data_IF_482661214515
#
_entry.id   IF_482661214515
#
_cell.length_a   1.000
_cell.length_b   1.000
_cell.length_c   1.000
_cell.angle_alpha   90.00
_cell.angle_beta   90.00
_cell.angle_gamma   90.00
#
_symmetry.space_group_name_H-M   'P 1'
#
loop_
_entity.id
_entity.type
_entity.pdbx_description
1 polymer ?
#
# COMPACT_ATOMS: atom_id res chain seq x y z
N UNK A 1 2.82 -4.77 -30.22
CA UNK A 1 3.95 -4.06 -31.06
C UNK A 1 3.93 -2.76 -30.86
N UNK A 2 4.59 -1.65 -30.26
CA UNK A 2 4.33 -0.21 -30.33
C UNK A 2 5.90 0.66 -30.71
N UNK A 3 5.10 1.52 -31.16
CA UNK A 3 6.43 2.31 -32.24
C UNK A 3 6.21 4.04 -31.92
N UNK A 4 6.64 4.54 -31.89
CA UNK A 4 6.21 6.65 -31.04
C UNK A 4 7.95 6.72 -31.33
N UNK A 5 7.89 7.82 -32.09
CA UNK A 5 8.48 8.63 -32.64
C UNK A 5 8.58 10.10 -31.73
N UNK A 6 9.88 10.58 -31.14
CA UNK A 6 9.85 12.24 -30.62
C UNK A 6 10.67 12.90 -31.16
N UNK A 7 10.80 13.87 -30.78
CA UNK A 7 11.85 15.03 -30.79
C UNK A 7 11.62 15.09 -29.07
N UNK A 8 13.14 15.25 -28.93
CA UNK A 8 13.39 15.70 -27.74
C UNK A 8 14.77 16.78 -27.41
N UNK A 9 14.52 17.79 -25.85
CA UNK A 9 15.52 18.55 -26.17
C UNK A 9 15.86 18.32 -24.37
N UNK A 10 16.98 18.13 -24.22
CA UNK A 10 17.72 18.07 -22.62
C UNK A 10 18.96 19.21 -22.28
N UNK A 11 18.35 20.07 -21.38
CA UNK A 11 19.16 21.38 -20.89
C UNK A 11 20.06 21.00 -19.93
N UNK A 12 21.06 21.22 -19.89
CA UNK A 12 21.73 21.30 -18.38
C UNK A 12 22.99 22.27 -18.61
N UNK A 13 23.86 22.67 -17.55
CA UNK A 13 24.85 23.35 -17.15
C UNK A 13 26.23 22.59 -17.15
N UNK A 14 27.01 22.74 -18.19
CA UNK A 14 28.02 22.20 -19.08
C UNK A 14 29.26 22.81 -18.01
N UNK A 15 29.78 22.17 -16.65
CA UNK A 15 31.27 22.71 -16.51
C UNK A 15 30.83 22.83 -15.29
N UNK A 16 32.08 22.49 -13.75
CA UNK A 16 32.31 23.43 -12.56
C UNK A 16 32.43 24.32 -12.68
N UNK A 17 32.31 25.64 -12.17
CA UNK A 17 32.96 26.82 -11.62
C UNK A 17 32.98 27.34 -10.15
N UNK A 18 34.20 27.31 -9.65
CA UNK A 18 34.01 27.88 -7.66
C UNK A 18 33.29 29.59 -8.04
N UNK A 19 33.46 30.34 -8.62
CA UNK A 19 32.66 31.24 -9.03
C UNK A 19 31.59 31.36 -9.31
N UNK A 20 30.91 32.76 -9.02
CA UNK A 20 29.90 33.23 -8.56
C UNK A 20 29.23 33.08 -10.23
N UNK A 21 30.21 32.93 -11.14
CA UNK A 21 29.33 33.33 -12.76
C UNK A 21 28.47 32.25 -13.47
N UNK A 22 27.52 32.78 -13.56
CA UNK A 22 26.32 32.32 -14.41
C UNK A 22 27.34 31.21 -15.58
N UNK A 23 27.38 30.31 -15.42
CA UNK A 23 27.72 29.24 -16.05
C UNK A 23 26.66 28.85 -17.18
N UNK A 24 26.80 28.63 -18.83
CA UNK A 24 26.14 29.02 -20.10
C UNK A 24 25.70 28.01 -20.23
N UNK A 25 24.08 27.50 -20.48
CA UNK A 25 23.24 26.21 -20.65
C UNK A 25 23.43 25.74 -21.64
N UNK A 26 23.74 24.57 -21.78
CA UNK A 26 24.01 23.63 -22.93
C UNK A 26 22.87 22.52 -23.05
N UNK A 27 22.38 22.98 -24.66
CA UNK A 27 21.47 22.22 -24.77
C UNK A 27 21.63 21.21 -26.17
N UNK A 28 21.13 19.88 -26.10
CA UNK A 28 20.86 19.02 -26.62
C UNK A 28 19.53 18.20 -27.48
N UNK A 29 19.66 18.20 -28.91
CA UNK A 29 18.73 18.12 -29.40
C UNK A 29 18.85 16.61 -29.96
N UNK A 30 17.56 15.90 -29.67
CA UNK A 30 17.33 14.73 -30.23
C UNK A 30 16.39 13.99 -31.48
N UNK A 31 16.05 13.44 -31.95
CA UNK A 31 15.17 12.55 -32.98
C UNK A 31 15.36 11.35 -32.91
N UNK A 32 14.24 10.38 -32.52
CA UNK A 32 14.36 9.23 -31.31
C UNK A 32 13.31 8.55 -32.08
N UNK A 33 13.56 7.47 -32.34
CA UNK A 33 11.93 6.21 -32.46
C UNK A 33 12.64 5.77 -31.47
N UNK A 34 11.40 5.03 -31.15
CA UNK A 34 10.82 4.35 -29.30
C UNK A 34 10.07 3.02 -29.81
N UNK A 35 10.65 1.61 -29.95
CA UNK A 35 10.04 0.49 -30.54
C UNK A 35 10.03 -0.35 -29.57
N UNK A 36 8.86 -1.46 -29.04
CA UNK A 36 8.64 -2.35 -28.61
C UNK A 36 7.67 -3.36 -28.63
N UNK A 37 8.18 -4.84 -28.48
CA UNK A 37 8.02 -5.87 -28.66
C UNK A 37 7.56 -6.89 -27.95
N UNK A 38 6.51 -7.34 -27.40
CA UNK A 38 6.15 -8.05 -25.86
C UNK A 38 5.54 -9.40 -26.89
N UNK A 39 5.93 -10.59 -27.04
CA UNK A 39 5.93 -12.09 -27.48
C UNK A 39 5.59 -12.89 -26.48
N UNK A 40 4.44 -13.35 -26.43
CA UNK A 40 4.65 -15.08 -25.52
C UNK A 40 4.23 -16.31 -26.09
N UNK A 41 4.99 -17.17 -25.88
CA UNK A 41 4.54 -18.33 -26.76
C UNK A 41 3.06 -18.77 -26.27
N UNK A 42 2.06 -19.66 -27.26
CA UNK A 42 0.86 -20.26 -26.99
C UNK A 42 1.00 -21.24 -25.53
N UNK A 43 1.62 -21.65 -25.29
CA UNK A 43 1.69 -22.79 -24.29
C UNK A 43 2.81 -21.79 -23.18
N UNK A 44 2.72 -20.73 -23.14
CA UNK A 44 2.99 -19.31 -21.80
C UNK A 44 4.12 -19.98 -21.17
N UNK A 45 5.11 -20.88 -21.87
CA UNK A 45 6.64 -21.20 -21.14
C UNK A 45 7.44 -20.05 -21.66
N UNK A 46 7.40 -19.43 -22.53
CA UNK A 46 8.30 -18.69 -23.43
C UNK A 46 7.68 -16.95 -23.10
N UNK A 47 8.70 -16.31 -22.68
CA UNK A 47 7.96 -14.56 -23.10
C UNK A 47 9.32 -13.90 -23.61
N UNK A 48 9.06 -13.14 -24.36
CA UNK A 48 9.96 -12.42 -24.89
C UNK A 48 9.54 -10.73 -24.74
N UNK A 49 10.53 -9.71 -24.33
CA UNK A 49 10.37 -8.05 -24.22
C UNK A 49 11.56 -7.93 -25.00
N UNK A 50 11.02 -6.95 -25.79
CA UNK A 50 12.13 -6.04 -26.24
C UNK A 50 11.37 -4.57 -26.52
N UNK A 51 12.34 -3.65 -25.76
CA UNK A 51 12.43 -2.58 -26.26
C UNK A 51 13.81 -1.72 -27.06
N UNK A 52 13.59 -0.97 -27.98
CA UNK A 52 14.71 -0.20 -28.52
C UNK A 52 14.64 1.04 -28.56
N UNK A 53 15.02 2.44 -27.99
CA UNK A 53 15.12 3.54 -28.75
C UNK A 53 16.91 4.12 -29.42
N UNK A 54 16.18 4.56 -30.69
CA UNK A 54 17.65 4.69 -31.45
C UNK A 54 16.82 6.16 -32.18
N UNK A 55 18.12 7.16 -32.63
CA UNK A 55 17.94 7.56 -33.42
C UNK A 55 19.56 8.87 -33.60
N UNK A 56 19.32 9.79 -33.91
CA UNK A 56 20.42 10.94 -33.80
C UNK A 56 20.24 12.34 -32.91
N UNK A 57 21.12 12.57 -32.15
CA UNK A 57 21.67 13.55 -31.34
C UNK A 57 22.52 14.62 -31.98
N UNK A 58 22.15 15.96 -31.60
CA UNK A 58 23.10 17.70 -31.78
C UNK A 58 23.26 17.73 -30.48
N UNK A 59 24.55 17.53 -30.06
CA UNK A 59 25.32 18.03 -29.23
C UNK A 59 26.29 19.27 -29.52
N UNK A 60 26.31 20.70 -28.54
CA UNK A 60 26.57 22.05 -29.00
C UNK A 60 28.13 21.84 -29.04
N UNK A 61 28.84 20.93 -28.54
CA UNK A 61 30.60 20.97 -28.22
C UNK A 61 30.83 19.38 -29.12
N UNK A 62 30.34 19.10 -29.91
CA UNK A 62 30.83 17.88 -30.56
C UNK A 62 30.41 17.94 -32.18
N UNK A 63 31.02 17.84 -33.01
CA UNK A 63 30.84 18.19 -34.70
C UNK A 63 30.11 16.98 -34.56
N UNK A 64 28.78 17.21 -35.68
CA UNK A 64 28.24 16.53 -36.45
C UNK A 64 27.20 16.15 -35.93
N UNK A 65 26.51 15.15 -36.59
CA UNK A 65 25.05 14.43 -36.13
C UNK A 65 25.39 13.40 -35.06
N UNK A 66 25.37 12.68 -34.19
CA UNK A 66 25.96 11.66 -33.19
C UNK A 66 24.60 10.84 -33.48
N UNK A 67 25.14 9.01 -33.77
CA UNK A 67 23.97 8.01 -33.34
C UNK A 67 23.50 7.93 -31.88
N UNK A 68 22.47 7.11 -31.53
CA UNK A 68 22.67 6.68 -30.56
C UNK A 68 21.15 5.54 -30.50
N UNK A 69 21.74 4.49 -29.64
CA UNK A 69 21.12 3.56 -29.79
C UNK A 69 21.33 3.02 -28.27
N UNK A 70 20.07 2.27 -27.76
CA UNK A 70 19.49 1.81 -26.65
C UNK A 70 18.95 0.73 -26.87
N UNK A 71 18.77 -0.49 -26.20
CA UNK A 71 18.46 -1.62 -26.16
C UNK A 71 18.17 -2.55 -25.61
N UNK A 72 16.96 -2.65 -24.75
CA UNK A 72 16.35 -3.87 -23.69
C UNK A 72 15.86 -4.65 -24.35
N UNK A 73 16.43 -6.22 -23.63
CA UNK A 73 15.63 -7.62 -23.79
C UNK A 73 15.94 -8.40 -22.63
N UNK A 74 14.12 -8.77 -22.24
CA UNK A 74 14.18 -9.86 -21.36
C UNK A 74 13.53 -11.52 -21.97
N UNK A 75 14.12 -11.85 -21.66
CA UNK A 75 13.47 -13.41 -21.93
C UNK A 75 13.40 -14.16 -20.82
N UNK A 76 12.08 -14.62 -20.90
CA UNK A 76 11.59 -15.91 -19.60
C UNK A 76 11.55 -17.34 -20.24
N UNK A 77 11.94 -18.18 -19.71
CA UNK A 77 11.60 -19.33 -19.94
C UNK A 77 11.60 -20.62 -18.50
N UNK A 78 10.31 -20.56 -18.71
CA UNK A 78 9.65 -21.65 -16.75
C UNK A 78 10.89 -21.42 -15.96
N UNK A 79 12.27 -22.01 -15.69
CA UNK A 79 13.03 -21.33 -14.75
C UNK A 79 13.78 -20.47 -14.66
N UNK A 80 14.33 -20.17 -16.02
CA UNK A 80 15.24 -19.38 -16.63
C UNK A 80 14.66 -17.64 -16.69
N UNK A 81 15.49 -17.08 -16.49
CA UNK A 81 15.23 -15.50 -17.44
C UNK A 81 16.58 -15.20 -17.47
N UNK A 82 17.15 -14.35 -18.56
CA UNK A 82 17.91 -13.87 -19.68
C UNK A 82 17.39 -12.18 -19.40
N UNK A 83 18.33 -11.33 -18.96
CA UNK A 83 18.10 -9.83 -19.53
C UNK A 83 19.51 -9.02 -20.16
N UNK A 84 19.53 -8.42 -21.27
CA UNK A 84 20.17 -7.85 -21.32
C UNK A 84 19.90 -6.06 -21.79
N UNK A 85 20.83 -5.43 -21.66
CA UNK A 85 21.17 -3.92 -22.22
C UNK A 85 21.84 -3.67 -22.96
N UNK A 86 22.05 -3.01 -23.60
CA UNK A 86 22.97 -2.54 -24.60
C UNK A 86 22.84 -0.55 -24.20
N UNK A 87 23.29 0.05 -24.87
CA UNK A 87 23.61 1.59 -25.29
C UNK A 87 24.83 1.96 -25.41
N UNK A 88 24.60 2.85 -27.16
CA UNK A 88 25.67 3.42 -27.68
C UNK A 88 25.21 4.80 -27.81
N UNK A 89 26.08 5.93 -27.85
CA UNK A 89 25.54 7.13 -27.69
C UNK A 89 25.39 7.79 -26.68
N UNK A 90 25.70 8.98 -25.84
CA UNK A 90 24.94 9.92 -25.16
C UNK A 90 23.87 9.88 -25.56
N UNK A 91 22.60 9.47 -24.19
CA UNK A 91 21.48 9.83 -24.14
C UNK A 91 20.84 11.41 -23.40
N UNK A 92 22.22 11.76 -22.28
CA UNK A 92 21.93 13.01 -21.69
C UNK A 92 22.93 14.00 -21.93
N UNK A 93 22.95 14.96 -22.00
CA UNK A 93 24.18 16.18 -22.36
C UNK A 93 25.38 16.20 -20.87
N UNK A 94 24.55 15.61 -19.61
CA UNK A 94 25.71 15.14 -18.94
C UNK A 94 26.52 14.03 -19.29
N UNK A 95 25.86 12.94 -19.81
CA UNK A 95 26.78 11.99 -20.43
C UNK A 95 27.77 12.70 -21.73
N UNK A 96 27.27 13.02 -22.88
CA UNK A 96 27.97 13.72 -23.42
C UNK A 96 29.06 15.27 -23.33
N UNK A 97 28.97 15.76 -22.32
CA UNK A 97 30.18 16.21 -21.63
C UNK A 97 31.28 15.56 -21.48
N UNK A 98 30.50 14.89 -20.27
CA UNK A 98 31.84 13.86 -19.54
C UNK A 98 32.05 13.02 -20.42
N UNK A 99 31.61 12.52 -21.79
CA UNK A 99 32.62 11.53 -22.44
C UNK A 99 33.78 12.40 -23.09
N UNK A 100 32.62 13.69 -23.84
CA UNK A 100 33.75 15.07 -24.67
C UNK A 100 35.37 14.77 -24.11
N UNK A 101 34.83 15.26 -22.31
CA UNK A 101 36.25 15.64 -21.99
C UNK A 101 37.16 14.60 -21.69
N UNK A 102 36.87 13.10 -21.53
CA UNK A 102 37.45 12.26 -21.64
C UNK A 102 38.13 11.54 -23.00
N UNK A 103 37.74 12.02 -24.19
CA UNK A 103 37.98 11.65 -25.19
C UNK A 103 37.06 10.47 -25.79
N UNK A 104 36.29 9.75 -25.10
CA UNK A 104 35.70 8.35 -25.13
C UNK A 104 34.68 8.14 -25.82
N UNK A 105 34.38 7.47 -26.56
CA UNK A 105 32.89 6.61 -27.08
C UNK A 105 32.11 5.99 -25.97
N UNK A 106 30.88 6.48 -25.78
CA UNK A 106 30.14 6.07 -24.71
C UNK A 106 29.20 4.88 -25.08
N UNK A 107 29.28 3.81 -24.10
CA UNK A 107 28.86 2.85 -24.39
C UNK A 107 28.52 1.87 -23.40
N UNK A 108 27.12 1.16 -23.06
CA UNK A 108 27.29 0.52 -21.17
C UNK A 108 27.01 -0.48 -22.05
N UNK A 109 27.22 -2.32 -21.74
CA UNK A 109 26.41 -3.62 -21.84
C UNK A 109 26.51 -3.83 -20.81
N UNK A 110 24.80 -4.58 -20.37
CA UNK A 110 24.88 -5.33 -19.57
C UNK A 110 24.21 -7.02 -20.06
N UNK A 111 24.45 -8.11 -19.14
CA UNK A 111 23.89 -9.09 -19.64
C UNK A 111 23.32 -9.81 -18.12
N UNK A 112 22.28 -10.42 -17.86
CA UNK A 112 22.01 -11.13 -16.73
C UNK A 112 21.42 -12.27 -16.63
N UNK A 113 21.53 -13.40 -16.57
CA UNK A 113 20.97 -14.67 -16.20
C UNK A 113 20.77 -15.30 -14.94
N UNK A 114 19.41 -15.32 -14.79
CA UNK A 114 18.98 -16.30 -13.50
C UNK A 114 17.74 -17.45 -13.75
N UNK A 115 18.38 -18.17 -12.57
CA UNK A 115 17.60 -19.88 -12.61
C UNK A 115 16.42 -19.58 -11.02
N UNK A 116 15.38 -19.63 -11.01
CA UNK A 116 14.61 -19.67 -9.88
C UNK A 116 13.54 -21.00 -9.93
N UNK A 117 14.32 -22.18 -8.68
CA UNK A 117 13.74 -23.31 -8.72
C UNK A 117 13.24 -23.65 -7.31
N UNK A 118 11.96 -23.91 -7.46
CA UNK A 118 11.39 -24.88 -6.01
C UNK A 118 11.04 -26.57 -6.28
N UNK A 119 11.84 -27.02 -5.41
CA UNK A 119 11.88 -28.35 -5.07
C UNK A 119 10.96 -28.94 -3.96
N UNK A 120 11.04 -30.44 -4.37
CA UNK A 120 10.37 -31.07 -2.69
C UNK A 120 9.04 -30.37 -2.32
N UNK A 121 7.70 -30.04 -3.16
CA UNK A 121 7.05 -29.28 -3.17
C UNK A 121 6.98 -27.96 -2.31
N UNK A 122 7.95 -27.25 -2.84
CA UNK A 122 8.33 -25.56 -2.71
C UNK A 122 9.17 -25.80 -0.79
N UNK A 123 9.59 -27.04 -0.26
CA UNK A 123 9.99 -26.76 0.83
C UNK A 123 11.72 -26.74 0.41
N UNK A 124 12.51 -26.56 -0.73
CA UNK A 124 13.38 -26.01 -1.19
C UNK A 124 13.15 -24.78 -2.41
N UNK A 125 13.83 -23.86 -2.29
CA UNK A 125 13.79 -22.74 -3.09
C UNK A 125 15.04 -22.34 -3.38
N UNK A 126 15.52 -22.34 -4.54
CA UNK A 126 16.92 -21.78 -5.24
C UNK A 126 16.25 -20.61 -6.45
N UNK A 127 17.17 -19.23 -6.12
CA UNK A 127 17.52 -18.69 -6.69
C UNK A 127 18.97 -18.29 -7.27
N UNK A 128 19.17 -18.66 -8.41
CA UNK A 128 21.12 -18.10 -8.59
C UNK A 128 21.15 -17.07 -9.87
N UNK A 129 21.82 -16.07 -9.73
CA UNK A 129 22.02 -15.13 -10.49
C UNK A 129 22.97 -14.58 -11.32
N UNK A 130 23.86 -14.72 -12.40
CA UNK A 130 24.58 -13.92 -12.58
C UNK A 130 24.59 -12.52 -13.71
N UNK A 131 25.08 -11.86 -13.57
CA UNK A 131 25.23 -10.55 -13.99
C UNK A 131 26.80 -9.87 -14.39
N UNK A 132 26.58 -9.83 -15.74
CA UNK A 132 27.80 -8.93 -16.19
C UNK A 132 27.84 -7.73 -16.94
N UNK A 133 28.28 -6.93 -16.39
CA UNK A 133 28.28 -5.18 -16.71
C UNK A 133 29.64 -4.55 -17.48
N UNK A 134 29.79 -3.98 -18.49
CA UNK A 134 30.81 -3.66 -19.27
C UNK A 134 30.28 -2.27 -19.70
N UNK A 135 30.97 -0.94 -19.47
CA UNK A 135 30.61 0.21 -19.80
C UNK A 135 32.23 1.04 -19.66
N UNK A 136 32.11 2.35 -20.72
CA UNK A 136 33.02 2.89 -21.13
C UNK A 136 34.02 3.97 -19.78
N UNK A 137 32.87 3.57 -18.87
CA UNK A 137 33.93 4.67 -17.62
C UNK A 137 33.91 3.88 -16.41
N UNK A 138 33.34 2.77 -15.74
CA UNK A 138 33.44 1.75 -14.87
C UNK A 138 34.26 0.25 -15.01
N UNK A 139 34.49 0.31 -16.77
CA UNK A 139 35.25 -1.02 -16.84
C UNK A 139 33.54 -1.91 -16.89
N UNK A 140 34.37 -3.21 -16.59
CA UNK A 140 33.69 -4.46 -16.19
C UNK A 140 33.56 -4.86 -14.98
N UNK A 141 32.24 -5.55 -14.61
CA UNK A 141 31.83 -6.00 -13.26
C UNK A 141 30.98 -7.34 -13.39
N UNK A 142 31.71 -8.63 -12.64
CA UNK A 142 30.47 -9.24 -12.43
C UNK A 142 30.04 -9.55 -11.45
N UNK A 143 28.93 -9.82 -11.39
CA UNK A 143 28.54 -9.94 -10.05
C UNK A 143 27.59 -11.69 -10.29
N UNK A 144 27.99 -12.42 -9.13
CA UNK A 144 27.28 -13.79 -8.67
C UNK A 144 26.43 -13.55 -7.60
N UNK A 145 24.57 -14.05 -7.28
CA UNK A 145 24.34 -14.06 -7.00
C UNK A 145 23.58 -15.01 -6.38
N UNK A 146 23.11 -15.92 -4.90
CA UNK A 146 22.84 -16.81 -4.56
C UNK A 146 21.64 -16.82 -3.34
N UNK A 147 20.88 -17.33 -3.56
CA UNK A 147 20.03 -17.31 -2.56
C UNK A 147 18.99 -18.73 -2.47
N UNK A 148 19.55 -19.71 -1.10
CA UNK A 148 18.58 -20.60 -0.87
C UNK A 148 17.69 -20.95 0.49
N UNK A 149 16.25 -21.04 0.25
CA UNK A 149 15.63 -21.07 1.31
C UNK A 149 15.38 -22.75 1.59
N UNK A 150 15.22 -23.23 2.75
CA UNK A 150 14.77 -24.19 3.01
C UNK A 150 14.19 -24.59 4.61
N UNK A 151 12.89 -25.15 4.12
CA UNK A 151 11.13 -25.16 5.02
C UNK A 151 11.65 -26.31 5.55
N UNK A 152 12.23 -26.56 7.33
CA UNK A 152 12.86 -27.75 7.47
C UNK A 152 11.40 -28.51 8.21
N UNK A 153 10.21 -27.04 8.84
CA UNK A 153 9.18 -27.69 9.36
C UNK A 153 8.21 -26.52 8.95
N UNK A 154 7.17 -26.43 8.66
CA UNK A 154 5.96 -25.32 8.46
C UNK A 154 6.26 -24.12 9.32
N UNK A 155 6.76 -24.55 10.37
CA UNK A 155 7.07 -23.21 11.47
C UNK A 155 8.89 -22.85 11.17
N UNK A 156 9.42 -23.62 11.06
CA UNK A 156 10.99 -23.27 10.80
C UNK A 156 11.71 -23.71 9.47
N UNK A 157 12.28 -22.79 9.61
CA UNK A 157 13.05 -22.52 8.14
C UNK A 157 14.44 -21.90 8.15
N UNK A 158 15.11 -21.99 7.31
CA UNK A 158 16.87 -21.42 6.80
C UNK A 158 16.94 -21.03 5.66
N UNK A 159 17.61 -19.86 5.43
CA UNK A 159 18.26 -19.58 4.40
C UNK A 159 19.41 -19.22 4.69
N UNK A 160 20.08 -19.16 2.66
CA UNK A 160 21.91 -18.92 2.82
C UNK A 160 21.33 -17.83 1.51
N UNK A 161 21.97 -16.85 1.93
CA UNK A 161 22.23 -15.72 0.59
C UNK A 161 23.99 -15.42 0.25
N UNK A 162 24.42 -15.47 -1.01
CA UNK A 162 25.82 -15.70 -1.36
C UNK A 162 25.88 -14.08 -1.81
N UNK A 163 26.31 -13.22 -2.01
CA UNK A 163 26.81 -12.19 -3.36
C UNK A 163 28.20 -12.30 -3.67
N UNK A 164 28.93 -12.43 -4.94
CA UNK A 164 30.12 -12.64 -5.14
C UNK A 164 30.24 -11.20 -6.27
N UNK A 165 31.27 -10.14 -6.00
CA UNK A 165 31.40 -9.50 -7.43
C UNK A 165 32.87 -9.31 -7.23
N UNK A 166 33.09 -9.02 -8.62
CA UNK A 166 34.12 -8.76 -8.80
C UNK A 166 34.30 -7.43 -10.25
N UNK A 167 34.97 -6.57 -9.49
CA UNK A 167 35.13 -4.93 -10.30
C UNK A 167 36.81 -5.71 -11.09
N UNK A 168 36.40 -4.81 -12.36
CA UNK A 168 37.81 -4.42 -12.77
C UNK A 168 37.90 -3.36 -14.07
N UNK A 169 38.80 -2.49 -13.54
CA UNK A 169 38.93 -1.20 -14.72
C UNK A 169 40.63 -1.14 -15.00
N UNK A 170 40.77 -0.26 -15.53
CA UNK A 170 41.84 0.06 -16.13
C UNK A 170 43.15 1.16 -14.78
N UNK A 171 42.52 1.17 -13.56
CA UNK A 171 43.04 1.71 -12.26
C UNK A 171 42.75 0.64 -11.24
N UNK A 172 41.77 -0.12 -11.10
CA UNK A 172 41.78 -0.68 -10.08
C UNK A 172 40.84 -2.08 -10.23
N UNK A 173 41.31 -3.18 -9.27
CA UNK A 173 41.07 -4.59 -9.65
C UNK A 173 40.21 -5.03 -8.04
N UNK A 174 39.18 -5.39 -8.22
CA UNK A 174 38.71 -5.70 -6.55
C UNK A 174 37.49 -6.98 -6.54
N UNK A 175 37.75 -8.07 -5.60
CA UNK A 175 36.87 -9.03 -5.89
C UNK A 175 36.21 -9.36 -4.41
N UNK A 176 35.12 -9.20 -4.14
CA UNK A 176 34.45 -8.96 -2.63
C UNK A 176 33.40 -10.07 -2.61
N UNK A 177 33.39 -10.78 -1.39
CA UNK A 177 31.94 -11.74 -1.20
C UNK A 177 31.42 -11.57 -0.12
N UNK A 178 30.05 -11.35 0.15
CA UNK A 178 29.07 -11.91 0.87
C UNK A 178 28.48 -12.52 1.63
N UNK A 179 28.07 -13.14 2.79
CA UNK A 179 27.90 -14.42 2.67
C UNK A 179 26.89 -14.45 3.94
N UNK A 180 25.38 -14.54 3.60
CA UNK A 180 24.33 -14.12 4.83
C UNK A 180 23.76 -16.10 4.84
N UNK A 181 23.92 -16.09 6.40
CA UNK A 181 22.85 -17.27 6.72
C UNK A 181 21.74 -17.01 7.63
N UNK A 182 21.06 -17.77 8.01
CA UNK A 182 19.76 -17.28 9.19
C UNK A 182 18.95 -18.53 9.36
N UNK A 183 18.17 -18.32 10.24
CA UNK A 183 16.80 -19.04 10.54
C UNK A 183 15.52 -18.33 11.28
N UNK A 184 14.40 -18.90 10.52
CA UNK A 184 13.15 -18.50 10.88
C UNK A 184 12.69 -19.07 11.76
N UNK A 185 11.87 -18.94 12.36
CA UNK A 185 10.85 -19.60 13.52
C UNK A 185 9.70 -18.92 13.86
N UNK A 186 8.54 -18.83 13.03
CA UNK A 186 7.45 -18.29 12.91
C UNK A 186 6.38 -19.02 13.76
N UNK A 187 6.36 -18.11 15.04
CA UNK A 187 5.52 -18.37 16.72
C UNK A 187 4.35 -18.80 15.91
N UNK A 188 3.53 -19.75 16.11
CA UNK A 188 1.93 -19.82 16.23
C UNK A 188 1.10 -19.08 17.37
N UNK A 189 0.51 -18.23 16.42
CA UNK A 189 -0.61 -17.33 17.29
C UNK A 189 -1.60 -17.84 18.17
N UNK A 190 -1.90 -16.76 19.20
CA UNK A 190 -2.69 -17.41 20.74
C UNK A 190 -3.58 -18.28 20.05
N UNK A 191 -4.73 -18.07 19.13
CA UNK A 191 -5.51 -18.74 18.53
C UNK A 191 -4.68 -20.21 18.12
N UNK A 192 -3.97 -20.33 17.11
CA UNK A 192 -2.90 -21.78 16.66
C UNK A 192 -2.85 -22.34 17.92
N UNK A 193 -2.51 -21.69 18.84
CA UNK A 193 -1.94 -22.50 20.13
C UNK A 193 -3.03 -23.28 20.91
N UNK A 194 -3.93 -22.23 20.91
CA UNK A 194 -5.22 -22.69 21.87
C UNK A 194 -5.36 -24.56 21.66
N UNK A 195 -4.36 -25.18 22.57
CA UNK A 195 -5.18 -26.46 23.07
C UNK A 195 -6.52 -26.43 23.85
N UNK A 196 -7.22 -27.28 23.39
CA UNK A 196 -8.52 -27.11 23.95
C UNK A 196 -9.31 -27.59 23.06
N UNK A 197 -10.73 -27.27 23.92
CA UNK A 197 -11.97 -28.11 23.52
C UNK A 197 -12.17 -27.17 21.44
N UNK A 198 -12.42 -27.51 20.45
CA UNK A 198 -12.96 -26.40 19.22
C UNK A 198 -14.54 -27.36 18.59
N UNK A 199 -14.88 -26.26 18.15
CA UNK A 199 -16.31 -26.52 17.52
C UNK A 199 -16.26 -25.64 16.21
N UNK A 200 -17.11 -26.02 15.52
CA UNK A 200 -17.47 -25.64 14.27
C UNK A 200 -18.64 -24.18 14.24
N UNK A 201 -18.28 -23.06 13.54
CA UNK A 201 -18.89 -22.03 13.22
C UNK A 201 -19.88 -22.12 12.08
N UNK A 202 -21.41 -21.96 12.15
CA UNK A 202 -21.83 -21.14 10.57
C UNK A 202 -22.95 -20.23 11.25
N UNK A 203 -22.01 -19.20 9.89
CA UNK A 203 -22.99 -17.86 9.59
C UNK A 203 -23.77 -18.28 8.82
N UNK A 204 -25.32 -17.87 9.25
CA UNK A 204 -26.71 -17.14 7.80
C UNK A 204 -26.46 -16.23 8.10
N UNK A 205 -26.07 -15.10 6.58
CA UNK A 205 -26.27 -14.12 6.56
C UNK A 205 -27.28 -13.54 6.00
N UNK A 206 -28.49 -12.93 5.99
CA UNK A 206 -29.65 -12.41 5.00
C UNK A 206 -30.04 -10.89 5.14
N UNK A 207 -30.46 -10.27 4.07
CA UNK A 207 -30.82 -8.96 4.03
C UNK A 207 -32.09 -8.97 5.06
N UNK A 208 -32.11 -8.52 5.94
CA UNK A 208 -33.58 -8.79 6.55
C UNK A 208 -34.17 -6.59 5.80
N UNK A 209 -35.00 -7.33 5.38
CA UNK A 209 -35.65 -6.16 4.44
C UNK A 209 -36.90 -5.42 5.68
N UNK A 210 -37.58 -6.55 6.45
CA UNK A 210 -38.60 -5.77 7.50
C UNK A 210 -37.82 -4.96 8.93
N UNK A 211 -36.39 -5.55 8.67
CA UNK A 211 -35.68 -5.58 10.13
C UNK A 211 -36.37 -5.65 11.58
N UNK A 212 -36.82 -7.22 10.99
CA UNK A 212 -37.71 -7.54 12.47
C UNK A 212 -36.29 -8.53 12.80
N UNK A 213 -35.31 -9.04 12.49
CA UNK A 213 -34.33 -10.01 13.11
C UNK A 213 -34.47 -11.06 12.71
N UNK A 214 -35.39 -12.01 11.70
CA UNK A 214 -35.76 -12.71 11.77
C UNK A 214 -36.05 -13.26 10.53
N UNK A 215 -35.40 -14.18 10.00
CA UNK A 215 -35.48 -14.50 7.98
C UNK A 215 -37.13 -15.09 8.02
N UNK A 216 -37.73 -14.38 7.00
CA UNK A 216 -38.74 -14.76 6.65
C UNK A 216 -39.16 -14.25 5.04
N UNK A 217 -40.65 -14.04 4.93
CA UNK A 217 -41.21 -13.93 3.90
C UNK A 217 -40.72 -12.72 3.50
N UNK A 218 -39.76 -12.49 2.47
CA UNK A 218 -40.02 -10.62 1.95
C UNK A 218 -37.73 -10.65 2.13
N UNK A 219 -37.30 -11.49 2.88
CA UNK A 219 -35.61 -11.57 3.27
C UNK A 219 -35.45 -12.37 1.85
N UNK A 220 -33.92 -11.93 1.51
CA UNK A 220 -32.93 -13.02 0.58
C UNK A 220 -31.46 -12.69 1.14
N UNK A 221 -30.98 -14.37 0.87
CA UNK A 221 -29.97 -14.53 1.46
C UNK A 221 -28.82 -13.77 1.15
N UNK A 222 -27.32 -13.13 1.62
CA UNK A 222 -27.05 -12.31 1.41
C UNK A 222 -25.24 -13.02 1.09
N UNK A 223 -25.26 -12.95 -0.15
CA UNK A 223 -24.41 -13.54 -1.25
C UNK A 223 -23.03 -12.69 -0.93
N UNK A 224 -21.45 -12.99 -1.53
CA UNK A 224 -20.87 -12.35 -1.66
C UNK A 224 -20.22 -11.29 -0.65
N UNK A 225 -20.80 -11.48 0.95
CA UNK A 225 -20.59 -10.81 1.55
C UNK A 225 -19.07 -10.91 2.46
N UNK A 226 -18.43 -10.02 2.71
CA UNK A 226 -17.00 -9.89 3.26
C UNK A 226 -17.43 -10.16 4.83
N UNK A 227 -17.41 -11.51 5.58
CA UNK A 227 -16.98 -11.80 7.05
C UNK A 227 -15.51 -11.63 7.93
N UNK A 228 -15.13 -10.98 8.38
CA UNK A 228 -13.87 -11.25 9.54
C UNK A 228 -14.19 -11.99 10.55
N UNK A 229 -14.15 -12.64 11.11
CA UNK A 229 -14.27 -13.94 12.29
C UNK A 229 -12.67 -13.93 12.77
N UNK A 230 -12.20 -12.94 14.10
CA UNK A 230 -11.23 -13.06 14.82
C UNK A 230 -9.98 -12.94 14.10
N UNK A 231 -10.27 -12.08 13.30
CA UNK A 231 -9.15 -11.36 11.75
C UNK A 231 -8.76 -12.63 10.75
N UNK A 232 -9.91 -13.36 10.15
CA UNK A 232 -9.44 -14.33 9.65
C UNK A 232 -10.97 -13.98 8.56
N UNK A 233 -10.64 -13.47 7.62
CA UNK A 233 -12.15 -13.36 6.21
C UNK A 233 -12.54 -14.16 5.63
N UNK A 234 -13.49 -14.28 5.26
CA UNK A 234 -14.78 -15.25 4.36
C UNK A 234 -15.95 -14.69 3.16
N UNK A 235 -15.96 -15.10 2.80
CA UNK A 235 -16.76 -14.29 1.40
C UNK A 235 -17.93 -15.78 1.98
N UNK A 236 -19.31 -14.81 2.12
CA UNK A 236 -20.64 -15.70 2.22
C UNK A 236 -20.65 -16.34 0.75
N UNK A 237 -21.25 -17.90 0.67
CA UNK A 237 -22.02 -18.45 -0.54
C UNK A 237 -23.26 -18.02 -1.36
N UNK A 238 -23.69 -18.70 -2.33
CA UNK A 238 -24.89 -18.05 -3.14
C UNK A 238 -26.22 -18.26 -1.89
N UNK A 239 -25.94 -19.06 -0.96
CA UNK A 239 -26.88 -18.97 -0.33
C UNK A 239 -26.62 -18.38 1.47
N UNK A 240 -25.89 -17.31 1.35
CA UNK A 240 -25.39 -16.52 2.49
C UNK A 240 -24.92 -17.03 3.80
N UNK A 241 -24.49 -18.10 3.35
CA UNK A 241 -23.58 -19.00 4.15
C UNK A 241 -21.72 -19.03 4.61
N UNK A 242 -21.52 -18.87 5.85
CA UNK A 242 -20.32 -19.25 6.33
C UNK A 242 -19.92 -19.87 7.05
N UNK A 243 -19.29 -21.11 6.30
CA UNK A 243 -18.42 -21.86 7.56
C UNK A 243 -16.93 -21.54 8.55
N UNK A 244 -16.84 -21.29 9.41
CA UNK A 244 -15.24 -21.53 10.05
C UNK A 244 -15.39 -22.92 11.03
N UNK A 245 -14.50 -23.86 10.90
CA UNK A 245 -14.16 -25.05 10.68
C UNK A 245 -13.21 -25.31 12.44
N UNK A 246 -13.24 -25.80 13.45
CA UNK A 246 -12.17 -26.13 14.17
C UNK A 246 -11.83 -24.93 15.17
N UNK A 247 -12.81 -23.70 15.38
CA UNK A 247 -12.50 -22.50 16.20
C UNK A 247 -12.05 -23.17 17.69
N UNK A 248 -11.22 -23.13 18.56
CA UNK A 248 -11.16 -23.21 19.85
C UNK A 248 -12.68 -22.45 20.90
N UNK A 249 -12.99 -23.07 21.44
CA UNK A 249 -13.81 -22.28 22.33
C UNK A 249 -13.57 -20.66 22.78
N UNK A 250 -14.02 -19.91 22.46
CA UNK A 250 -13.59 -18.16 23.03
C UNK A 250 -14.69 -17.46 22.61
N UNK A 251 -14.63 -15.88 22.73
CA UNK A 251 -15.62 -14.87 22.17
C UNK A 251 -14.42 -14.64 21.28
N UNK A 252 -15.04 -14.60 19.55
CA UNK A 252 -14.66 -13.75 18.70
C UNK A 252 -14.95 -12.51 18.21
N UNK A 253 -14.21 -11.71 17.54
CA UNK A 253 -14.98 -10.34 16.93
C UNK A 253 -15.52 -11.07 15.90
N UNK A 254 -16.83 -9.82 15.53
CA UNK A 254 -17.34 -10.35 14.08
C UNK A 254 -17.51 -9.13 13.40
N UNK A 255 -16.74 -8.97 12.26
CA UNK A 255 -16.83 -7.84 11.80
C UNK A 255 -17.18 -7.93 10.36
N UNK A 256 -18.21 -7.35 9.85
CA UNK A 256 -18.51 -7.31 8.34
C UNK A 256 -19.08 -5.57 7.77
N UNK A 257 -18.17 -5.63 6.64
CA UNK A 257 -18.08 -3.99 6.71
C UNK A 257 -19.46 -3.81 6.16
N UNK A 258 -19.82 -2.37 5.66
CA UNK A 258 -21.20 -2.30 5.54
C UNK A 258 -20.63 -1.94 4.15
N UNK A 259 -21.79 -2.09 3.36
CA UNK A 259 -21.76 -2.59 1.53
C UNK A 259 -23.26 -2.97 1.47
N UNK A 260 -23.43 -1.82 -0.08
CA UNK A 260 -24.61 -1.67 -0.34
C UNK A 260 -25.75 -0.80 0.30
N UNK A 261 -25.28 -0.13 0.95
CA UNK A 261 -25.99 0.28 1.89
C UNK A 261 -26.36 -0.66 3.50
N UNK A 262 -26.28 -2.20 3.70
CA UNK A 262 -26.60 -2.66 4.86
C UNK A 262 -25.03 -3.24 5.47
N UNK A 263 -25.36 -3.35 7.03
CA UNK A 263 -24.70 -3.07 8.05
C UNK A 263 -25.90 -4.36 9.43
N UNK A 264 -24.15 -4.60 10.30
CA UNK A 264 -24.71 -5.65 10.66
C UNK A 264 -24.66 -5.48 13.01
N UNK A 265 -25.43 -6.05 13.12
CA UNK A 265 -26.20 -6.18 14.74
C UNK A 265 -25.55 -7.45 15.54
N UNK A 266 -24.44 -7.91 15.47
CA UNK A 266 -23.54 -7.93 16.46
C UNK A 266 -22.02 -8.11 16.31
N UNK A 267 -21.45 -7.47 17.29
CA UNK A 267 -19.94 -6.77 17.33
C UNK A 267 -19.13 -8.42 17.18
N UNK A 268 -19.54 -9.46 18.11
CA UNK A 268 -18.89 -10.35 19.12
C UNK A 268 -19.81 -11.60 19.11
N UNK A 269 -19.42 -12.60 18.76
CA UNK A 269 -19.75 -14.51 18.85
C UNK A 269 -19.20 -15.05 20.19
N UNK A 270 -19.66 -15.78 20.89
CA UNK A 270 -19.28 -17.06 21.41
C UNK A 270 -19.24 -18.22 20.72
N UNK A 271 -17.86 -18.47 20.77
CA UNK A 271 -18.03 -20.24 20.40
C UNK A 271 -17.69 -21.35 22.15
N UNK A 272 -19.20 -21.54 21.99
CA UNK A 272 -19.20 -22.72 23.35
C UNK A 272 -19.50 -24.07 23.10
N UNK A 273 -19.45 -24.44 21.58
CA UNK A 273 -20.16 -25.62 21.56
C UNK A 273 -19.34 -26.05 20.02
N UNK A 274 -19.44 -27.71 20.14
CA UNK A 274 -19.11 -28.30 18.82
C UNK A 274 -20.00 -27.90 17.47
N UNK A 275 -20.94 -27.34 17.78
CA UNK A 275 -21.05 -26.14 16.15
C UNK A 275 -22.16 -25.51 17.19
N UNK A 276 -21.74 -24.37 16.60
CA UNK A 276 -22.92 -23.19 16.93
C UNK A 276 -22.99 -22.66 15.50
N UNK A 277 -24.45 -22.49 15.37
CA UNK A 277 -25.02 -21.43 14.44
C UNK A 277 -25.61 -20.13 15.18
N UNK A 278 -24.92 -18.85 13.75
CA UNK A 278 -25.52 -17.82 14.10
C UNK A 278 -26.48 -17.26 12.68
N UNK A 279 -27.17 -16.83 13.27
CA UNK A 279 -28.11 -15.78 12.04
C UNK A 279 -27.83 -14.26 12.16
N UNK A 280 -27.41 -13.98 10.55
CA UNK A 280 -27.14 -12.65 10.97
C UNK A 280 -28.07 -11.59 10.20
N UNK A 281 -29.03 -10.71 10.42
CA UNK A 281 -29.79 -10.08 10.07
C UNK A 281 -29.11 -8.61 9.35
N UNK A 282 -28.60 -8.34 8.32
CA UNK A 282 -28.15 -7.64 7.45
C UNK A 282 -29.56 -6.31 7.20
N UNK A 283 -29.10 -5.20 7.66
CA UNK A 283 -30.34 -4.02 7.63
C UNK A 283 -29.75 -2.73 7.13
N UNK A 284 -30.58 -2.77 6.14
CA UNK A 284 -30.11 -1.08 5.34
C UNK A 284 -30.37 -0.16 6.04
N UNK A 285 -28.93 0.55 5.96
CA UNK A 285 -28.66 2.07 6.70
C UNK A 285 -29.44 3.23 5.96
N UNK A 286 -29.20 4.18 6.52
CA UNK A 286 -29.19 5.54 6.34
C UNK A 286 -27.65 6.22 6.64
N UNK A 287 -27.48 7.11 6.45
CA UNK A 287 -26.14 8.06 6.43
C UNK A 287 -26.51 8.95 7.46
N UNK A 288 -25.68 9.18 8.29
CA UNK A 288 -25.72 10.42 9.44
C UNK A 288 -24.55 11.34 9.04
N UNK A 289 -24.50 13.13 8.99
CA UNK A 289 -23.52 13.45 9.14
C UNK A 289 -23.32 14.39 9.73
N UNK A 290 -22.07 15.12 9.81
CA UNK A 290 -22.06 16.50 10.41
C UNK A 290 -20.59 16.78 10.19
N UNK A 291 -20.32 18.18 10.82
CA UNK A 291 -18.95 18.56 11.22
C UNK A 291 -18.86 19.86 12.44
N UNK A 292 -17.13 19.00 12.88
CA UNK A 292 -16.67 19.71 13.76
C UNK A 292 -15.95 21.21 12.93
N UNK A 293 -16.49 22.08 13.31
CA UNK A 293 -15.21 23.68 13.69
C UNK A 293 -14.96 23.87 15.12
N UNK A 294 -13.56 25.12 14.66
CA UNK A 294 -12.86 25.40 15.66
C UNK A 294 -13.61 26.89 16.06
N UNK A 295 -13.93 27.55 16.78
CA UNK A 295 -14.36 28.74 17.04
C UNK A 295 -13.30 29.35 18.43
N UNK A 296 -12.85 30.74 18.39
CA UNK A 296 -12.11 30.70 19.19
C UNK A 296 -11.80 32.16 18.96
N UNK A 297 -11.33 32.88 20.13
CA UNK A 297 -10.30 34.42 20.05
C UNK A 297 -9.18 34.15 20.44
N UNK A 298 -8.03 34.48 19.37
CA UNK A 298 -6.56 33.59 19.56
C UNK A 298 -5.86 34.91 20.62
N UNK A 299 -6.49 36.32 20.82
CA UNK A 299 -6.04 36.92 22.06
C UNK A 299 -6.06 36.58 23.12
N UNK A 300 -7.40 35.70 23.37
CA UNK A 300 -7.62 35.00 24.55
C UNK A 300 -7.68 33.63 25.21
N UNK A 301 -7.44 32.98 24.06
CA UNK A 301 -7.05 30.77 24.32
C UNK A 301 -6.01 30.86 24.39
N UNK A 302 -5.84 29.91 25.60
CA UNK A 302 -4.84 28.70 25.79
C UNK A 302 -3.88 28.22 24.49
N UNK A 303 -2.79 28.10 24.51
CA UNK A 303 -1.82 27.13 23.45
C UNK A 303 -2.77 26.14 23.03
N UNK A 304 -3.56 25.60 21.62
CA UNK A 304 -3.45 24.22 21.02
C UNK A 304 -3.14 24.35 20.09
N UNK A 305 -3.14 22.93 19.49
CA UNK A 305 -3.14 22.57 17.93
C UNK A 305 -4.64 22.28 17.50
N UNK A 306 -4.76 23.13 16.27
CA UNK A 306 -5.61 22.03 15.84
C UNK A 306 -5.59 20.84 15.24
N UNK A 307 -6.51 20.49 15.49
CA UNK A 307 -6.73 18.88 14.74
C UNK A 307 -8.16 18.73 14.51
N UNK A 308 -8.27 18.25 12.81
CA UNK A 308 -9.73 18.09 12.79
C UNK A 308 -9.85 16.34 12.19
N UNK A 309 -9.15 16.40 11.84
CA UNK A 309 -9.07 14.60 11.49
C UNK A 309 -8.52 13.93 12.81
N UNK A 310 -9.69 12.53 12.54
CA UNK A 310 -9.35 11.73 13.61
C UNK A 310 -10.37 11.71 15.52
N UNK A 311 -10.55 12.91 15.38
CA UNK A 311 -11.77 13.22 16.18
C UNK A 311 -12.77 12.17 16.10
N UNK A 312 -13.28 11.76 17.20
CA UNK A 312 -14.13 10.60 17.60
C UNK A 312 -15.83 10.59 17.96
N UNK A 313 -16.66 10.85 17.17
CA UNK A 313 -18.06 10.90 17.10
C UNK A 313 -18.93 9.35 17.60
N UNK A 314 -19.52 9.30 18.62
CA UNK A 314 -20.13 8.03 18.94
C UNK A 314 -22.08 8.11 18.42
N UNK A 315 -22.36 6.92 17.95
CA UNK A 315 -23.91 6.89 17.84
C UNK A 315 -24.16 5.71 18.58
N UNK A 316 -24.89 6.09 19.64
CA UNK A 316 -25.63 4.94 20.85
C UNK A 316 -26.98 4.82 20.57
N UNK A 317 -27.26 3.22 20.09
CA UNK A 317 -28.28 2.83 19.70
C UNK A 317 -29.43 2.90 21.25
N UNK A 318 -30.68 2.65 21.00
CA UNK A 318 -31.77 2.78 22.43
C UNK A 318 -31.41 1.67 23.19
N UNK A 319 -30.46 0.52 21.92
CA UNK A 319 -30.02 -0.95 23.63
C UNK A 319 -28.87 -0.78 24.09
N UNK A 320 -28.14 0.48 23.85
CA UNK A 320 -26.98 0.51 24.41
C UNK A 320 -25.47 0.05 23.72
N UNK A 321 -25.61 0.29 22.13
CA UNK A 321 -24.60 -0.37 21.22
C UNK A 321 -24.07 1.11 21.06
N UNK A 322 -22.70 1.15 20.97
CA UNK A 322 -22.00 1.86 20.40
C UNK A 322 -21.44 1.72 18.93
N UNK A 323 -21.71 2.41 18.25
CA UNK A 323 -20.90 2.62 16.71
C UNK A 323 -20.17 3.72 16.56
N UNK A 324 -18.84 4.00 16.15
CA UNK A 324 -17.86 4.92 15.72
C UNK A 324 -17.50 5.50 14.41
N UNK A 325 -17.55 6.92 14.64
CA UNK A 325 -17.16 7.68 13.52
C UNK A 325 -16.08 8.87 13.53
N UNK A 326 -14.56 8.50 12.44
CA UNK A 326 -13.68 9.15 12.97
C UNK A 326 -13.52 10.79 11.92
N UNK A 327 -13.62 11.81 12.44
CA UNK A 327 -13.73 12.83 11.16
C UNK A 327 -12.52 12.71 10.44
N UNK A 328 -12.79 13.51 9.08
CA UNK A 328 -12.00 14.00 8.50
C UNK A 328 -10.98 14.97 8.49
N UNK A 329 -9.68 15.46 7.56
CA UNK A 329 -9.08 16.56 7.76
C UNK A 329 -9.64 17.87 7.85
N UNK A 330 -10.74 17.98 7.29
CA UNK A 330 -12.00 18.99 7.49
C UNK A 330 -12.82 18.99 8.53
N UNK A 331 -13.33 17.91 9.10
CA UNK A 331 -13.45 18.03 10.49
C UNK A 331 -15.08 17.02 10.55
N UNK A 332 -15.19 17.07 8.69
CA UNK A 332 -16.40 16.27 9.01
C UNK A 332 -16.34 14.87 9.39
N UNK A 333 -17.91 13.97 9.36
CA UNK A 333 -17.90 12.44 9.88
C UNK A 333 -18.96 11.88 8.99
N UNK A 334 -18.83 10.51 8.65
CA UNK A 334 -20.04 10.08 8.28
C UNK A 334 -20.00 8.77 9.42
N UNK A 335 -21.25 8.39 9.33
CA UNK A 335 -21.86 7.24 9.81
C UNK A 335 -23.26 6.51 8.92
N UNK A 336 -22.48 5.02 8.79
CA UNK A 336 -23.93 4.44 7.84
C UNK A 336 -24.41 3.48 9.27
N UNK A 337 -25.71 3.87 9.60
CA UNK A 337 -25.91 3.38 10.42
C UNK A 337 -27.31 2.69 10.58
N UNK A 338 -27.95 1.77 10.67
CA UNK A 338 -29.40 0.43 10.70
C UNK A 338 -30.53 1.71 10.96
N UNK A 339 -31.44 1.39 10.22
CA UNK A 339 -33.06 2.33 10.52
C UNK A 339 -32.76 2.16 12.26
N UNK A 340 -32.89 3.43 12.38
CA UNK A 340 -33.49 3.51 13.91
C UNK A 340 -33.24 4.84 14.75
N UNK A 341 -33.39 4.55 16.20
CA UNK A 341 -33.09 6.13 16.46
C UNK A 341 -31.56 5.92 17.29
N UNK A 342 -30.66 7.50 17.09
CA UNK A 342 -29.49 7.02 18.07
C UNK A 342 -29.18 8.24 18.71
N UNK A 343 -28.55 8.19 19.71
CA UNK A 343 -27.70 9.34 20.13
C UNK A 343 -26.73 9.86 19.80
N UNK A 344 -26.48 10.77 19.18
CA UNK A 344 -25.06 10.95 18.64
C UNK A 344 -24.24 12.34 19.63
N UNK A 345 -23.11 11.80 19.78
CA UNK A 345 -22.05 12.53 20.91
C UNK A 345 -21.14 12.59 20.31
N UNK A 346 -19.70 13.74 20.78
CA UNK A 346 -18.30 13.41 21.10
C UNK A 346 -17.78 12.81 21.86
N UNK A 347 -16.42 12.45 21.70
CA UNK A 347 -16.08 11.34 22.46
C UNK A 347 -14.80 12.81 22.86
N UNK A 348 -15.59 13.24 24.20
CA UNK A 348 -14.65 14.22 24.85
C UNK A 348 -12.77 14.05 24.98
N UNK A 349 -12.50 12.76 25.36
CA UNK A 349 -11.20 11.66 25.32
C UNK A 349 -10.64 12.26 24.14
N UNK A 350 -10.92 12.40 22.60
CA UNK A 350 -10.81 12.25 21.39
C UNK A 350 -9.82 14.19 21.06
N UNK A 351 -10.45 14.80 21.91
CA UNK A 351 -10.21 16.54 21.51
C UNK A 351 -8.71 16.68 22.03
N UNK A 352 -7.78 17.54 21.61
CA UNK A 352 -6.27 17.93 21.95
C UNK A 352 -6.83 19.08 23.27
N UNK A 353 -5.46 18.97 23.97
CA UNK A 353 -5.37 19.73 25.37
C UNK A 353 -6.23 20.92 25.22
N UNK A 354 -6.85 21.58 26.11
CA UNK A 354 -7.11 22.88 26.29
C UNK A 354 -8.38 23.08 24.78
N UNK A 355 -9.08 21.82 24.28
CA UNK A 355 -10.41 21.81 23.51
C UNK A 355 -10.88 21.15 24.40
N UNK A 356 -12.78 21.56 24.27
CA UNK A 356 -13.72 21.35 24.84
C UNK A 356 -14.83 21.67 23.77
N UNK A 357 -15.75 20.89 24.09
CA UNK A 357 -17.38 21.66 23.34
C UNK A 357 -17.97 21.40 24.41
N UNK A 358 -19.56 22.54 24.18
CA UNK A 358 -20.76 22.13 24.67
C UNK A 358 -21.71 22.08 24.08
N UNK A 359 -21.78 20.47 23.17
CA UNK A 359 -22.78 20.15 22.27
C UNK A 359 -22.87 18.78 22.85
N UNK A 360 -24.34 19.36 23.60
CA UNK A 360 -25.29 17.97 23.97
C UNK A 360 -25.28 17.43 23.01
N UNK A 361 -25.75 15.66 23.32
CA UNK A 361 -25.97 14.70 22.67
C UNK A 361 -27.20 14.53 21.92
N UNK A 362 -27.35 14.42 20.65
CA UNK A 362 -28.76 15.09 19.72
C UNK A 362 -29.14 13.54 19.62
N UNK A 363 -30.28 13.49 19.51
CA UNK A 363 -31.21 12.13 19.16
C UNK A 363 -31.57 12.59 17.78
N UNK A 364 -30.84 11.71 16.65
CA UNK A 364 -31.36 11.63 15.30
C UNK A 364 -32.10 10.25 14.62
N UNK A 365 -33.00 10.45 14.23
CA UNK A 365 -33.84 9.45 13.38
C UNK A 365 -33.39 9.18 12.29
N UNK A 366 -32.97 7.87 11.97
CA UNK A 366 -32.37 7.13 10.80
C UNK A 366 -33.28 6.48 9.97
N UNK A 367 -33.50 6.78 8.81
CA UNK A 367 -34.10 6.52 7.45
C UNK A 367 -33.25 5.65 6.74
N UNK A 368 -33.56 4.80 6.24
CA UNK A 368 -32.90 3.83 4.97
C UNK A 368 -32.77 4.23 3.79
N UNK A 369 -32.00 4.57 3.21
CA UNK A 369 -31.32 5.50 2.00
C UNK A 369 -31.77 6.74 2.08
N UNK A 370 -31.18 7.88 3.39
CA UNK A 370 -31.53 8.59 3.44
C UNK A 370 -30.37 9.65 4.46
N UNK A 371 -30.11 10.49 4.11
CA UNK A 371 -28.86 11.77 4.59
C UNK A 371 -29.79 12.25 5.95
N UNK A 372 -29.15 11.92 7.10
CA UNK A 372 -29.77 13.40 7.93
C UNK A 372 -28.24 13.65 8.52
N UNK A 373 -28.18 14.81 8.03
CA UNK A 373 -27.04 16.00 8.45
C UNK A 373 -27.64 16.45 9.80
N UNK A 374 -26.68 16.31 10.75
CA UNK A 374 -27.09 17.23 11.90
C UNK A 374 -25.79 18.30 12.28
N UNK A 375 -26.42 19.64 12.92
CA UNK A 375 -25.87 20.69 12.89
C UNK A 375 -24.32 20.70 13.42
N UNK A 376 -23.85 21.90 12.64
CA UNK A 376 -22.04 22.19 13.15
C UNK A 376 -21.83 22.22 14.07
N UNK A 377 -21.07 21.38 14.84
CA UNK A 377 -20.78 21.14 16.26
C UNK A 377 -19.30 21.85 16.39
N UNK A 378 -19.59 23.17 17.38
CA UNK A 378 -18.50 24.50 18.22
C UNK A 378 -17.46 23.45 18.80
N UNK A 379 -16.49 23.23 18.46
CA UNK A 379 -14.99 23.41 19.15
C UNK A 379 -14.55 24.64 20.48
N UNK A 380 -14.35 24.70 21.16
CA UNK A 380 -14.34 25.66 21.74
C UNK A 380 -12.63 25.36 22.44
N UNK A 381 -11.88 26.90 22.65
CA UNK A 381 -10.70 26.83 23.67
C UNK A 381 -10.90 27.25 24.65
N UNK A 382 -9.89 26.70 26.06
CA UNK A 382 -10.16 27.31 27.30
C UNK A 382 -9.56 28.56 27.16
N UNK A 383 -9.71 29.25 28.08
CA UNK A 383 -9.11 31.31 27.81
C UNK A 383 -8.19 30.95 28.97
N UNK A 384 -6.98 31.79 28.55
CA UNK A 384 -5.74 32.07 29.20
C UNK A 384 -5.93 32.64 30.64
N UNK A 385 -5.83 32.40 31.83
CA UNK A 385 -6.26 33.02 33.18
C UNK A 385 -4.99 34.49 33.21
N UNK A 386 -5.68 35.30 32.65
CA UNK A 386 -5.16 36.74 33.00
C UNK A 386 -5.05 37.34 34.40
N UNK A 387 -4.12 36.98 34.91
CA UNK A 387 -3.18 37.61 36.61
C UNK A 387 -3.12 38.54 36.07
N UNK A 388 -4.36 39.69 37.15
CA UNK A 388 -4.01 41.42 36.96
C UNK A 388 -3.27 41.16 38.48
N UNK A 389 -2.01 42.00 37.90
CA UNK A 389 -0.85 42.65 38.76
C UNK A 389 -1.33 43.92 39.73
N UNK A 390 -1.85 44.59 40.59
CA UNK A 390 -2.37 44.95 40.94
C UNK A 390 -1.24 46.03 41.61
N UNK A 391 -0.76 46.81 40.87
CA UNK A 391 0.92 47.47 41.75
C UNK A 391 -0.17 48.74 42.75
N UNK A 392 -0.24 48.83 44.03
CA UNK A 392 -0.28 49.27 44.93
C UNK A 392 0.14 50.49 44.87
N UNK A 393 0.18 52.01 45.41
CA UNK A 393 0.52 53.30 45.71
C UNK A 393 1.63 53.12 46.44
#
# INVERSE_FOLDING_TARGET
MSITAKQQTDEGVTGYSNTQEKQPTSKMSSFRLTESINWRSRNSEHSVGLSSENGFTKIPFVSGQQFQLRVNTNYNYRIFSLNSYYQKGDFTIYEAYRNALDNKDSYRFNVSGSVRKEFFGKRLKTDLNVNYNRDSYSGSNWTYSGRVDYAITPQFSSFVNAYAYSYNSSSYSSFNTNVQAGVRYNLPTAQQAAVGKKGDLKLFLYYDNNVNGIYDAGDTPAEDRIVTIGGVSFISNRKGEVEYRKLPYNDYSLKIPSQDWYAVAPPSITIAGKRTTLEVALQRTGKVTGKLFYKYDARLSEEFAEKYGGLRMWATATNGKKIEALTNANGEFTLFLPVGEYEISVDANSLTKNVYTDFEPQTVKVVADETTEIPAIELKIQQRKIEVKRFGS
#
